data_IF_351077829905
#
_entry.id   IF_351077829905
#
_cell.length_a   1.000
_cell.length_b   1.000
_cell.length_c   1.000
_cell.angle_alpha   90.00
_cell.angle_beta   90.00
_cell.angle_gamma   90.00
#
_symmetry.space_group_name_H-M   'P 1'
#
loop_
_entity.id
_entity.type
_entity.pdbx_description
1 polymer ?
#
# COMPACT_ATOMS: atom_id res chain seq x y z
N UNK A 1 46.47 38.94 14.73
CA UNK A 1 46.36 38.38 14.12
C UNK A 1 46.17 37.11 14.69
N UNK A 2 44.57 36.29 14.20
CA UNK A 2 44.25 35.41 15.04
C UNK A 2 43.80 34.60 13.17
N UNK A 3 44.32 34.00 12.43
CA UNK A 3 43.41 33.65 11.11
C UNK A 3 42.66 32.37 11.56
N UNK A 4 41.10 32.73 11.01
CA UNK A 4 40.36 31.68 11.33
C UNK A 4 40.14 31.09 10.21
N UNK A 5 40.31 29.31 9.92
CA UNK A 5 40.11 28.59 9.00
C UNK A 5 39.05 28.02 8.51
N UNK A 6 38.91 28.59 7.22
CA UNK A 6 37.94 27.61 6.34
C UNK A 6 36.55 27.00 6.17
N UNK A 7 35.62 28.26 6.23
CA UNK A 7 34.48 27.74 5.84
C UNK A 7 34.18 26.61 5.03
N UNK A 8 35.17 26.24 3.81
CA UNK A 8 34.42 26.04 2.47
C UNK A 8 34.64 24.25 2.76
N UNK A 9 34.63 23.46 3.50
CA UNK A 9 34.77 22.01 3.43
C UNK A 9 33.01 21.29 4.44
N UNK A 10 31.98 22.15 4.86
CA UNK A 10 31.28 21.64 5.25
C UNK A 10 29.74 21.90 4.22
N UNK A 11 30.11 22.27 3.29
CA UNK A 11 29.09 22.49 2.61
C UNK A 11 28.84 21.72 1.27
N UNK A 12 29.53 20.60 1.87
CA UNK A 12 29.79 19.53 0.46
C UNK A 12 28.77 18.33 1.40
N UNK A 13 29.34 17.85 2.42
CA UNK A 13 28.72 17.06 3.07
C UNK A 13 27.12 17.05 3.70
N UNK A 14 26.55 18.25 4.15
CA UNK A 14 25.37 18.78 4.06
C UNK A 14 24.40 18.62 2.87
N UNK A 15 24.78 18.33 1.98
CA UNK A 15 23.80 18.04 0.60
C UNK A 15 23.07 17.21 0.95
N UNK A 16 23.47 15.75 1.17
CA UNK A 16 23.23 14.12 1.09
C UNK A 16 22.54 14.20 2.36
N UNK A 17 22.75 14.58 3.67
CA UNK A 17 22.80 14.53 4.93
C UNK A 17 21.26 14.24 5.14
N UNK A 18 20.68 15.00 4.82
CA UNK A 18 18.85 15.04 4.56
C UNK A 18 18.03 13.65 4.56
N UNK A 19 19.00 13.09 3.11
CA UNK A 19 18.33 12.39 2.30
C UNK A 19 19.09 10.70 3.34
N UNK A 20 20.20 10.89 3.27
CA UNK A 20 20.84 9.83 4.02
C UNK A 20 20.35 9.78 5.41
N UNK A 21 20.02 10.55 6.28
CA UNK A 21 19.36 10.46 7.85
C UNK A 21 17.90 10.42 7.43
N UNK A 22 16.91 10.02 6.31
CA UNK A 22 15.65 9.40 5.80
C UNK A 22 15.93 8.08 5.77
N UNK A 23 17.09 7.92 4.86
CA UNK A 23 17.32 6.60 4.87
C UNK A 23 17.75 5.35 5.28
N UNK A 24 18.53 6.42 6.56
CA UNK A 24 19.13 5.42 7.38
C UNK A 24 17.67 5.60 8.68
N UNK A 25 16.93 5.91 8.98
CA UNK A 25 15.73 6.19 9.49
C UNK A 25 14.81 5.14 9.00
N UNK A 26 14.52 4.93 7.84
CA UNK A 26 13.81 3.75 7.43
C UNK A 26 14.45 2.36 7.30
N UNK A 27 15.23 2.42 7.23
CA UNK A 27 16.70 1.04 7.83
C UNK A 27 16.29 0.42 8.76
N UNK A 28 16.44 1.38 10.01
CA UNK A 28 16.40 1.47 11.10
C UNK A 28 14.81 0.56 11.65
N UNK A 29 13.79 1.45 10.98
CA UNK A 29 12.19 1.23 11.15
C UNK A 29 12.14 -0.29 10.82
N UNK A 30 12.71 -0.75 9.52
CA UNK A 30 11.86 -1.36 9.13
C UNK A 30 12.95 -2.95 9.84
N UNK A 31 14.42 -2.66 10.15
CA UNK A 31 14.45 -3.80 11.21
C UNK A 31 14.05 -4.03 12.43
N UNK A 32 13.48 -2.75 13.42
CA UNK A 32 12.63 -2.57 14.37
C UNK A 32 11.51 -3.30 13.65
N UNK A 33 11.05 -3.54 12.55
CA UNK A 33 9.72 -4.26 12.07
C UNK A 33 10.36 -5.90 12.32
N UNK A 34 11.31 -5.95 11.35
CA UNK A 34 11.57 -7.40 12.08
C UNK A 34 11.63 -8.49 12.82
N UNK A 35 12.35 -7.20 13.71
CA UNK A 35 12.90 -7.80 15.43
C UNK A 35 11.19 -8.41 15.83
N UNK A 36 10.37 -7.15 15.76
CA UNK A 36 9.00 -7.61 16.17
C UNK A 36 7.84 -8.43 15.74
N UNK A 37 8.48 -9.01 14.24
CA UNK A 37 7.75 -9.76 13.72
C UNK A 37 8.05 -11.51 14.19
N UNK A 38 9.89 -11.81 14.78
CA UNK A 38 10.39 -12.74 15.96
C UNK A 38 9.39 -12.62 17.13
N UNK A 39 9.00 -11.87 17.78
CA UNK A 39 8.83 -11.39 19.45
C UNK A 39 7.06 -12.94 19.54
N UNK A 40 7.35 -13.58 20.13
CA UNK A 40 6.03 -14.51 19.80
C UNK A 40 5.33 -14.28 21.07
N UNK A 41 3.84 -14.20 21.05
CA UNK A 41 2.83 -13.98 21.62
C UNK A 41 3.09 -15.36 22.99
N UNK A 42 3.32 -14.97 24.33
CA UNK A 42 3.04 -16.25 25.72
C UNK A 42 2.04 -17.00 25.32
N UNK A 43 2.13 -18.35 25.79
CA UNK A 43 1.46 -19.23 25.86
C UNK A 43 0.55 -20.32 24.90
N UNK A 44 1.18 -20.25 23.53
CA UNK A 44 1.25 -21.14 22.52
C UNK A 44 2.16 -22.02 22.21
N UNK A 45 1.83 -23.62 22.29
CA UNK A 45 2.93 -24.20 21.41
C UNK A 45 3.53 -23.60 19.73
N UNK A 46 4.91 -23.46 19.87
CA UNK A 46 5.28 -22.89 18.48
C UNK A 46 5.29 -24.79 17.84
N UNK A 47 5.44 -25.37 18.23
CA UNK A 47 5.30 -27.06 17.22
C UNK A 47 4.31 -27.08 16.44
N UNK A 48 3.31 -27.39 17.57
CA UNK A 48 1.42 -27.52 17.27
C UNK A 48 1.25 -26.23 16.03
N UNK A 49 1.46 -24.98 16.56
CA UNK A 49 1.09 -24.37 15.27
C UNK A 49 1.90 -23.64 14.04
N UNK A 50 2.94 -24.67 14.37
CA UNK A 50 3.51 -24.57 12.93
C UNK A 50 3.01 -25.66 11.85
N UNK A 51 2.24 -27.05 12.32
CA UNK A 51 2.34 -27.88 12.10
C UNK A 51 0.77 -27.29 11.15
N UNK A 52 0.17 -27.01 12.14
CA UNK A 52 -1.69 -26.39 11.62
C UNK A 52 -1.17 -25.52 10.44
N UNK A 53 -0.26 -24.86 10.55
CA UNK A 53 0.25 -23.85 9.12
C UNK A 53 0.75 -24.27 8.06
N UNK A 54 1.15 -25.56 7.95
CA UNK A 54 1.49 -26.56 6.99
C UNK A 54 0.78 -27.18 6.28
N UNK A 55 -0.19 -27.34 7.33
CA UNK A 55 -1.68 -27.67 6.77
C UNK A 55 -2.35 -26.94 5.58
N UNK A 56 -2.24 -25.76 6.56
CA UNK A 56 -3.46 -24.22 6.06
C UNK A 56 -2.83 -23.37 5.10
N UNK A 57 -1.67 -23.68 4.61
CA UNK A 57 -0.88 -23.00 3.78
C UNK A 57 -1.54 -22.36 2.54
N UNK A 58 -2.49 -22.65 1.71
CA UNK A 58 -3.22 -22.35 0.93
C UNK A 58 -4.55 -21.58 0.96
N UNK A 59 -4.67 -21.52 2.24
CA UNK A 59 -6.14 -20.38 3.20
C UNK A 59 -5.92 -19.28 3.20
N UNK A 60 -7.43 -18.74 3.86
CA UNK A 60 -6.95 -17.53 4.02
C UNK A 60 -6.26 -16.79 5.19
N UNK A 61 -5.90 -18.27 6.36
CA UNK A 61 -4.47 -17.46 7.01
C UNK A 61 -3.37 -17.85 6.14
N UNK A 62 -3.24 -18.19 4.94
CA UNK A 62 -2.18 -18.21 4.22
C UNK A 62 -1.92 -16.48 3.35
N UNK A 63 -2.87 -16.21 3.26
CA UNK A 63 -2.87 -14.83 3.18
C UNK A 63 -2.75 -13.42 3.89
N UNK A 64 -3.32 -14.06 4.92
CA UNK A 64 -2.71 -13.13 6.66
C UNK A 64 -1.38 -12.94 6.67
N UNK A 65 -0.82 -14.58 6.84
CA UNK A 65 0.56 -14.14 7.32
C UNK A 65 1.63 -14.05 5.96
N UNK A 66 1.35 -13.82 5.13
CA UNK A 66 1.97 -13.16 3.93
C UNK A 66 2.05 -11.46 4.03
N UNK A 67 0.65 -11.21 4.60
CA UNK A 67 0.63 -9.52 4.88
C UNK A 67 1.63 -9.38 5.82
N UNK A 68 1.15 -9.62 7.16
CA UNK A 68 1.48 -9.92 8.54
C UNK A 68 3.77 -10.02 8.05
N UNK A 69 4.47 -10.86 6.84
CA UNK A 69 5.38 -10.79 6.78
C UNK A 69 6.08 -12.00 7.24
N UNK A 70 5.01 -13.26 7.52
CA UNK A 70 5.26 -14.63 8.21
C UNK A 70 5.44 -14.24 9.70
N UNK A 71 4.77 -13.46 10.31
CA UNK A 71 4.54 -12.79 11.95
C UNK A 71 3.23 -13.55 12.35
N UNK A 72 2.34 -14.13 11.44
CA UNK A 72 0.72 -15.48 12.18
C UNK A 72 1.49 -16.57 12.22
N UNK A 73 2.21 -17.15 11.50
CA UNK A 73 2.67 -18.70 11.61
C UNK A 73 3.76 -18.63 12.88
N UNK A 74 4.21 -17.40 13.22
CA UNK A 74 4.96 -17.48 14.80
C UNK A 74 4.27 -16.93 15.84
N UNK A 75 3.01 -17.04 15.68
CA UNK A 75 2.27 -16.06 16.26
C UNK A 75 2.98 -14.92 17.06
N UNK A 76 3.77 -13.78 16.52
CA UNK A 76 4.19 -12.92 17.24
C UNK A 76 3.51 -11.98 17.27
N UNK A 77 3.77 -11.10 18.09
CA UNK A 77 3.35 -9.60 18.81
C UNK A 77 2.85 -9.14 17.33
N UNK A 78 3.18 -9.08 15.97
CA UNK A 78 2.82 -8.45 15.02
C UNK A 78 1.78 -9.50 13.89
N UNK A 79 1.15 -10.11 14.66
CA UNK A 79 0.49 -11.46 13.49
C UNK A 79 -0.85 -10.93 13.42
N UNK A 80 -1.50 -9.83 13.72
CA UNK A 80 -2.51 -9.28 13.14
C UNK A 80 -2.05 -8.10 12.42
N UNK A 81 -0.72 -7.71 12.07
CA UNK A 81 -0.10 -6.75 11.44
C UNK A 81 -0.54 -5.24 11.00
N UNK A 82 -0.87 -5.04 9.97
CA UNK A 82 -1.47 -3.80 9.22
C UNK A 82 -2.90 -3.60 9.60
N UNK A 83 -3.35 -5.02 9.35
CA UNK A 83 -4.85 -5.07 8.66
C UNK A 83 -6.17 -4.46 9.04
N UNK A 84 -5.94 -4.42 10.59
CA UNK A 84 -7.07 -3.82 11.30
C UNK A 84 -6.84 -2.05 11.37
N UNK A 85 -5.79 -1.49 10.68
CA UNK A 85 -5.59 -0.24 10.20
C UNK A 85 -6.19 -0.06 8.90
N UNK A 86 -6.02 -0.80 7.74
CA UNK A 86 -6.07 -0.36 6.65
C UNK A 86 -7.66 -0.82 6.53
N UNK A 87 -8.59 -1.69 7.57
CA UNK A 87 -9.70 -1.71 7.38
C UNK A 87 -10.71 -0.51 8.03
N UNK A 88 -9.88 0.09 9.09
CA UNK A 88 -10.50 1.19 9.63
C UNK A 88 -10.53 2.43 8.99
N UNK A 89 -8.97 2.50 7.70
CA UNK A 89 -9.00 3.66 7.25
C UNK A 89 -9.87 3.75 5.85
N UNK A 90 -10.19 2.32 5.60
CA UNK A 90 -11.03 2.16 4.39
C UNK A 90 -12.63 2.87 5.23
N UNK A 91 -12.95 2.10 6.20
CA UNK A 91 -14.23 2.41 6.77
C UNK A 91 -14.73 4.05 6.66
N UNK A 92 -13.37 4.82 7.18
CA UNK A 92 -13.28 6.49 7.81
C UNK A 92 -13.04 7.00 6.43
N UNK A 93 -12.65 6.07 5.49
CA UNK A 93 -12.94 7.21 4.11
C UNK A 93 -13.63 7.27 3.52
N UNK A 94 -14.54 6.10 3.36
CA UNK A 94 -15.85 5.73 2.98
C UNK A 94 -16.96 6.54 3.70
N UNK A 95 -16.70 6.70 5.08
CA UNK A 95 -17.76 7.69 5.95
C UNK A 95 -17.58 8.66 5.25
N UNK A 96 -16.58 9.14 5.24
CA UNK A 96 -16.12 11.00 5.12
C UNK A 96 -17.09 11.50 3.68
N UNK A 97 -17.38 10.36 3.13
CA UNK A 97 -18.23 10.73 1.72
C UNK A 97 -19.61 10.62 1.59
N UNK A 98 -19.88 9.91 2.93
CA UNK A 98 -20.91 9.43 3.39
C UNK A 98 -22.02 10.25 4.48
N UNK A 99 -21.33 10.57 5.45
CA UNK A 99 -21.69 11.37 6.44
C UNK A 99 -21.40 13.15 6.30
N UNK A 100 -21.99 13.49 6.29
CA UNK A 100 -22.07 15.09 5.80
C UNK A 100 -21.32 15.44 6.98
N UNK A 101 -21.40 15.60 8.53
CA UNK A 101 -20.21 15.63 9.57
C UNK A 101 -18.51 15.66 9.10
N UNK A 102 -18.49 13.89 8.44
CA UNK A 102 -17.24 14.27 8.23
C UNK A 102 -16.60 14.59 6.71
N UNK A 103 -17.71 15.11 6.17
CA UNK A 103 -17.42 15.54 4.86
C UNK A 103 -17.21 16.82 5.37
N UNK A 104 -17.34 17.58 6.28
CA UNK A 104 -17.28 19.16 6.24
C UNK A 104 -16.15 19.12 7.44
N UNK A 105 -15.86 18.10 7.86
CA UNK A 105 -14.24 17.88 8.69
C UNK A 105 -13.26 18.15 7.22
N UNK A 106 -13.25 17.31 6.90
CA UNK A 106 -12.56 16.66 5.20
C UNK A 106 -12.57 18.35 4.44
N UNK A 107 -13.41 19.25 4.27
CA UNK A 107 -13.61 20.39 3.54
C UNK A 107 -12.82 21.60 4.48
N UNK A 108 -12.40 21.38 5.86
CA UNK A 108 -11.74 22.32 6.86
C UNK A 108 -9.76 21.87 6.57
N UNK A 109 -9.88 21.54 6.00
CA UNK A 109 -8.30 20.97 5.35
C UNK A 109 -7.31 20.15 6.16
N UNK A 110 -6.29 20.75 7.06
CA UNK A 110 -5.38 19.87 7.83
C UNK A 110 -5.91 20.04 8.95
N UNK A 111 -6.86 20.74 9.53
CA UNK A 111 -7.31 20.05 10.94
C UNK A 111 -8.24 19.22 10.66
N UNK A 112 -9.09 19.49 9.78
CA UNK A 112 -10.30 18.26 9.78
C UNK A 112 -9.58 16.78 9.58
N UNK A 113 -8.08 16.61 8.36
CA UNK A 113 -7.55 15.79 8.48
C UNK A 113 -7.06 15.37 9.66
N UNK A 114 -6.80 15.97 10.53
CA UNK A 114 -5.84 14.97 11.87
C UNK A 114 -6.59 14.86 12.27
N UNK A 115 -8.17 15.80 12.54
CA UNK A 115 -9.22 14.48 12.88
C UNK A 115 -9.71 13.36 12.59
N UNK A 116 -9.63 13.12 11.17
CA UNK A 116 -10.41 11.77 10.79
C UNK A 116 -8.94 10.78 10.72
N UNK A 117 -7.92 11.25 10.90
CA UNK A 117 -6.67 10.27 11.56
C UNK A 117 -7.03 9.88 12.52
N UNK A 118 -7.18 10.78 13.93
CA UNK A 118 -7.51 10.60 14.85
C UNK A 118 -8.91 9.14 15.08
N UNK A 119 -9.95 9.65 14.38
CA UNK A 119 -10.97 8.48 14.26
C UNK A 119 -10.76 7.27 13.63
N UNK A 120 -9.80 7.15 13.04
CA UNK A 120 -9.09 5.85 11.93
C UNK A 120 -8.19 5.07 13.22
N UNK A 121 -7.55 6.03 14.22
CA UNK A 121 -6.70 5.39 14.88
C UNK A 121 -7.46 4.69 16.09
N UNK A 122 -8.73 5.44 16.07
CA UNK A 122 -9.62 4.84 17.20
C UNK A 122 -10.49 3.47 16.57
N UNK A 123 -10.84 3.54 15.26
CA UNK A 123 -10.89 2.23 14.81
C UNK A 123 -10.39 1.42 14.48
N UNK A 124 -9.40 1.46 14.56
CA UNK A 124 -7.91 0.38 14.41
C UNK A 124 -7.92 -0.20 16.15
N UNK A 125 -8.10 0.90 17.02
CA UNK A 125 -8.07 0.19 18.26
C UNK A 125 -9.19 -0.87 18.61
N UNK A 126 -10.59 -0.53 18.13
CA UNK A 126 -11.95 -1.26 18.23
C UNK A 126 -11.67 -2.31 17.81
N UNK A 127 -10.98 -2.34 16.15
CA UNK A 127 -11.21 -3.55 15.24
C UNK A 127 -10.24 -4.48 15.82
N UNK A 128 -8.77 -4.02 16.33
CA UNK A 128 -7.75 -4.74 16.67
C UNK A 128 -8.18 -5.51 18.05
N UNK A 129 -8.91 -5.12 18.72
CA UNK A 129 -9.48 -5.57 19.81
C UNK A 129 -10.07 -6.62 19.18
N UNK A 130 -11.33 -5.93 18.64
CA UNK A 130 -12.23 -7.42 18.28
C UNK A 130 -11.58 -8.93 17.76
N UNK A 131 -10.80 -8.28 16.51
CA UNK A 131 -9.46 -9.27 16.15
C UNK A 131 -9.09 -9.99 16.83
N UNK A 132 -8.45 -9.50 18.21
CA UNK A 132 -7.62 -10.22 18.42
C UNK A 132 -8.10 -11.22 19.62
N UNK A 133 -9.06 -10.75 20.11
CA UNK A 133 -10.00 -11.30 20.95
C UNK A 133 -10.40 -12.72 19.93
N UNK A 134 -10.83 -12.60 18.71
CA UNK A 134 -11.29 -13.44 18.18
C UNK A 134 -10.60 -14.48 17.93
N UNK A 135 -9.46 -14.24 17.30
CA UNK A 135 -8.17 -15.20 17.00
C UNK A 135 -7.97 -15.74 18.39
N UNK A 136 -7.49 -15.14 19.55
CA UNK A 136 -7.41 -15.71 20.81
C UNK A 136 -8.34 -17.04 21.36
N UNK A 137 -9.67 -16.81 20.77
CA UNK A 137 -10.99 -17.80 21.13
C UNK A 137 -10.14 -18.68 20.22
N UNK A 138 -10.09 -18.75 18.42
CA UNK A 138 -10.39 -19.80 17.92
C UNK A 138 -8.79 -20.57 18.01
N UNK A 139 -7.99 -19.98 18.28
CA UNK A 139 -7.10 -21.07 18.72
C UNK A 139 -6.80 -21.36 20.31
N UNK A 140 -8.28 -21.18 21.00
CA UNK A 140 -8.58 -21.84 22.46
C UNK A 140 -9.48 -23.15 22.06
N UNK A 141 -10.25 -23.22 21.02
CA UNK A 141 -10.69 -23.87 20.50
C UNK A 141 -9.94 -25.73 19.61
N UNK A 142 -8.71 -25.25 19.54
CA UNK A 142 -7.34 -25.92 18.73
C UNK A 142 -7.21 -27.22 19.96
N UNK A 143 -7.19 -28.20 20.04
CA UNK A 143 -6.81 -29.23 20.96
C UNK A 143 -5.11 -29.26 21.42
N UNK A 144 -4.71 -28.75 22.30
CA UNK A 144 -3.25 -29.11 22.24
C UNK A 144 -2.52 -27.85 21.74
N UNK A 145 -2.77 -26.19 21.65
CA UNK A 145 -2.28 -24.98 20.90
C UNK A 145 -2.14 -24.07 21.94
N UNK A 146 -2.68 -24.42 22.46
CA UNK A 146 -2.74 -23.32 24.10
C UNK A 146 -2.44 -24.72 25.01
N UNK A 147 -1.50 -23.81 25.68
CA UNK A 147 -0.40 -24.24 26.87
C UNK A 147 -1.44 -24.15 27.88
N UNK A 148 -1.85 -23.08 28.35
CA UNK A 148 -3.23 -22.98 29.71
C UNK A 148 -4.28 -22.24 29.20
N UNK A 149 -5.19 -22.97 28.43
CA UNK A 149 -6.42 -22.28 27.82
C UNK A 149 -6.99 -22.02 29.10
N UNK A 150 -7.93 -20.21 29.14
CA UNK A 150 -8.58 -19.67 29.95
C UNK A 150 -8.86 -17.95 29.92
N UNK A 151 -9.54 -17.58 30.41
CA UNK A 151 -9.71 -15.92 30.64
C UNK A 151 -8.33 -15.12 30.24
N UNK A 152 -7.15 -15.71 31.12
CA UNK A 152 -5.71 -15.07 31.08
C UNK A 152 -5.40 -15.12 29.98
N UNK A 153 -5.69 -16.31 29.14
CA UNK A 153 -4.88 -16.15 27.69
C UNK A 153 -5.74 -15.55 27.05
N UNK A 154 -7.08 -15.24 26.96
CA UNK A 154 -7.84 -14.50 26.21
C UNK A 154 -7.12 -12.91 26.22
N UNK A 155 -7.23 -12.49 27.58
CA UNK A 155 -6.53 -10.89 27.26
C UNK A 155 -5.31 -10.86 26.87
N UNK A 156 -4.28 -11.69 27.35
CA UNK A 156 -2.92 -11.50 27.32
C UNK A 156 -2.61 -11.57 25.80
N UNK A 157 -3.16 -12.23 25.09
CA UNK A 157 -3.15 -12.65 23.73
C UNK A 157 -3.93 -11.42 23.03
N UNK A 158 -5.03 -10.69 23.22
CA UNK A 158 -5.93 -10.05 23.12
C UNK A 158 -5.25 -8.50 23.08
N UNK A 159 -4.40 -8.62 24.16
CA UNK A 159 -3.39 -6.82 24.41
C UNK A 159 -2.76 -7.32 23.96
N UNK A 160 -1.70 -8.47 23.39
CA UNK A 160 -0.45 -8.33 23.13
C UNK A 160 -0.70 -7.63 21.51
N UNK A 161 -1.92 -8.76 20.57
CA UNK A 161 -1.98 -8.36 19.52
C UNK A 161 -2.06 -6.80 19.13
N UNK A 162 -3.46 -6.55 20.23
CA UNK A 162 -3.41 -5.36 19.76
C UNK A 162 -2.04 -3.90 20.08
N UNK A 163 -1.34 -4.02 20.85
CA UNK A 163 -0.12 -3.46 21.17
C UNK A 163 0.70 -3.39 19.91
N UNK A 164 1.19 -4.78 19.27
CA UNK A 164 1.75 -4.88 18.29
C UNK A 164 0.77 -4.22 17.23
N UNK A 165 -0.23 -4.16 16.56
CA UNK A 165 -0.94 -3.06 15.78
C UNK A 165 -0.84 -1.80 15.71
N UNK A 166 -1.53 -1.51 16.87
CA UNK A 166 -0.87 -0.20 17.02
C UNK A 166 0.42 0.74 16.90
N UNK A 167 1.57 -0.23 17.56
CA UNK A 167 2.70 0.17 17.27
C UNK A 167 3.35 -0.37 15.75
N UNK A 168 2.70 -0.95 15.00
CA UNK A 168 2.82 -0.51 13.61
C UNK A 168 2.18 -0.14 13.16
N UNK A 169 1.14 1.02 13.06
CA UNK A 169 0.11 2.19 12.63
C UNK A 169 1.70 3.38 13.14
N UNK A 170 1.55 3.12 14.40
CA UNK A 170 2.66 4.51 14.56
C UNK A 170 3.98 4.51 14.20
N UNK A 171 4.67 3.02 13.89
CA UNK A 171 6.10 3.03 13.00
C UNK A 171 5.21 3.47 11.83
N UNK A 172 4.61 3.09 10.95
CA UNK A 172 4.06 3.43 9.29
C UNK A 172 3.94 4.88 9.54
N UNK A 173 3.18 5.53 10.14
CA UNK A 173 3.44 7.04 10.64
C UNK A 173 4.64 7.92 10.75
N UNK A 174 5.66 7.29 11.47
CA UNK A 174 7.13 7.63 11.97
C UNK A 174 7.75 7.86 10.46
N UNK A 175 7.54 6.65 9.91
CA UNK A 175 8.37 6.47 8.46
C UNK A 175 7.97 7.35 7.31
N UNK A 176 6.11 8.03 7.34
CA UNK A 176 5.90 8.39 6.72
C UNK A 176 5.99 10.15 6.66
N UNK A 177 6.45 10.58 8.12
CA UNK A 177 7.05 12.13 8.54
C UNK A 177 7.99 11.95 8.09
N UNK A 178 8.74 11.14 8.80
CA UNK A 178 10.69 11.42 9.01
C UNK A 178 11.37 10.62 8.18
N UNK A 179 10.78 9.28 7.37
CA UNK A 179 11.61 8.78 6.36
C UNK A 179 10.98 9.09 4.35
N UNK A 180 11.14 8.08 3.90
CA UNK A 180 10.59 8.51 2.60
C UNK A 180 9.45 7.25 2.32
N UNK A 181 8.45 8.07 1.17
CA UNK A 181 7.55 7.38 1.08
C UNK A 181 6.48 7.09 2.23
N UNK A 182 5.09 6.40 1.65
CA UNK A 182 4.03 5.92 2.25
C UNK A 182 4.62 4.40 3.61
N UNK A 183 4.72 4.91 4.75
CA UNK A 183 4.98 4.12 5.62
C UNK A 183 4.47 2.72 5.95
N UNK A 184 3.08 2.84 5.79
CA UNK A 184 2.22 1.71 5.91
C UNK A 184 2.65 0.81 4.22
N UNK A 185 2.70 1.56 3.04
CA UNK A 185 3.02 0.68 1.70
C UNK A 185 4.36 -0.26 2.53
N UNK A 186 5.05 1.15 2.70
CA UNK A 186 6.67 -0.19 3.17
C UNK A 186 6.83 -0.88 3.79
N UNK A 187 5.46 -0.85 4.78
CA UNK A 187 5.64 -2.12 6.02
C UNK A 187 4.76 -3.26 5.65
N UNK A 188 4.07 -3.01 4.64
CA UNK A 188 3.57 -4.41 3.87
C UNK A 188 4.13 -4.77 3.01
N UNK A 189 4.90 -4.09 2.12
CA UNK A 189 6.33 -3.96 0.84
C UNK A 189 7.04 -4.88 1.72
N UNK A 190 7.33 -4.48 3.14
CA UNK A 190 8.76 -5.29 3.90
C UNK A 190 8.43 -6.87 4.26
N UNK A 191 6.75 -7.07 4.84
CA UNK A 191 6.36 -8.01 5.25
C UNK A 191 6.16 -9.19 3.77
N UNK A 192 6.08 -9.05 2.55
CA UNK A 192 5.81 -9.16 1.78
C UNK A 192 7.50 -9.78 0.98
N UNK A 193 8.12 -9.28 0.85
CA UNK A 193 9.80 -9.29 0.45
C UNK A 193 10.17 -10.09 1.41
N UNK A 194 9.80 -10.07 2.71
CA UNK A 194 10.53 -11.24 3.54
C UNK A 194 9.94 -12.68 3.72
N UNK A 195 8.83 -12.74 2.83
CA UNK A 195 8.57 -13.72 2.51
C UNK A 195 9.22 -15.08 0.98
N UNK A 196 9.65 -13.55 0.61
CA UNK A 196 9.96 -14.57 -0.90
C UNK A 196 11.21 -15.29 -0.90
N UNK A 197 11.97 -15.27 0.75
CA UNK A 197 13.52 -16.29 -0.14
C UNK A 197 12.85 -17.69 0.33
N UNK A 198 12.16 -17.49 0.65
CA UNK A 198 11.04 -18.86 1.65
C UNK A 198 10.19 -19.56 0.66
N UNK A 199 9.43 -18.86 -0.26
CA UNK A 199 8.49 -18.92 -1.19
C UNK A 199 9.33 -19.90 -2.30
N UNK A 200 10.92 -19.03 -2.98
CA UNK A 200 11.99 -19.40 -3.56
C UNK A 200 11.80 -20.83 -3.22
N UNK A 201 12.51 -21.06 -2.13
CA UNK A 201 12.98 -22.70 -1.67
C UNK A 201 11.84 -23.44 -1.45
N UNK A 202 10.77 -23.11 -1.58
CA UNK A 202 9.62 -24.27 -1.11
C UNK A 202 9.61 -24.21 -2.77
N UNK A 203 9.32 -23.40 -3.69
CA UNK A 203 9.43 -24.14 -5.19
C UNK A 203 10.53 -25.14 -5.88
N UNK A 204 12.05 -24.54 -5.10
CA UNK A 204 13.04 -25.82 -5.31
C UNK A 204 12.45 -26.79 -4.93
N UNK A 205 12.27 -27.01 -3.50
CA UNK A 205 11.63 -28.26 -3.21
C UNK A 205 10.52 -29.07 -3.50
N UNK A 206 9.54 -28.23 -4.01
CA UNK A 206 8.92 -29.12 -4.80
C UNK A 206 9.69 -29.57 -6.32
N UNK A 207 10.34 -28.99 -7.11
CA UNK A 207 10.92 -29.57 -7.87
C UNK A 207 11.92 -30.48 -7.89
N UNK A 208 12.73 -30.58 -6.56
CA UNK A 208 13.41 -31.89 -5.82
C UNK A 208 12.84 -32.95 -5.20
N UNK A 209 11.07 -32.81 -4.99
CA UNK A 209 10.47 -33.83 -4.67
C UNK A 209 9.91 -34.48 -5.99
N UNK A 210 10.00 -33.69 -6.27
CA UNK A 210 8.95 -34.27 -8.02
C UNK A 210 8.05 -34.00 -8.45
N UNK A 211 7.48 -33.23 -7.45
CA UNK A 211 5.85 -32.83 -7.41
C UNK A 211 6.16 -31.83 -8.23
N UNK A 212 6.85 -31.21 -8.99
CA UNK A 212 6.67 -30.24 -10.23
C UNK A 212 7.82 -30.56 -11.29
N UNK A 213 7.61 -30.87 -12.32
CA UNK A 213 8.50 -30.86 -13.60
C UNK A 213 9.72 -29.82 -13.43
N UNK A 214 10.61 -29.61 -13.47
CA UNK A 214 11.69 -28.53 -13.74
C UNK A 214 11.03 -27.87 -14.65
N UNK A 215 10.60 -28.26 -16.07
CA UNK A 215 10.40 -27.04 -17.10
C UNK A 215 9.26 -26.85 -16.60
N UNK A 216 8.27 -27.22 -15.60
CA UNK A 216 7.20 -26.13 -15.20
C UNK A 216 7.78 -25.31 -14.54
N UNK A 217 8.63 -25.70 -13.14
CA UNK A 217 9.06 -24.61 -12.62
C UNK A 217 9.68 -23.39 -13.39
N UNK A 218 10.33 -23.55 -14.26
CA UNK A 218 11.05 -22.87 -15.32
C UNK A 218 10.14 -21.92 -16.21
N UNK A 219 8.61 -22.25 -16.28
CA UNK A 219 7.44 -21.62 -16.82
C UNK A 219 7.00 -20.72 -15.75
N UNK A 220 6.79 -21.05 -14.79
CA UNK A 220 6.06 -20.63 -13.83
C UNK A 220 7.38 -19.28 -13.70
N UNK A 221 8.52 -19.38 -13.68
CA UNK A 221 9.56 -17.98 -13.28
C UNK A 221 9.41 -16.78 -14.23
N UNK A 222 9.36 -17.71 -15.72
CA UNK A 222 9.22 -16.95 -17.07
C UNK A 222 7.65 -16.21 -16.98
N UNK A 223 6.88 -16.72 -16.29
CA UNK A 223 5.37 -15.77 -15.97
C UNK A 223 5.14 -14.88 -15.02
N UNK A 224 6.11 -15.16 -13.82
CA UNK A 224 5.98 -14.15 -12.75
C UNK A 224 7.19 -13.01 -13.51
N UNK A 225 8.26 -13.03 -14.16
CA UNK A 225 9.16 -12.18 -14.67
C UNK A 225 8.79 -10.79 -15.53
N UNK A 226 7.44 -11.58 -16.52
CA UNK A 226 6.42 -11.46 -17.38
C UNK A 226 5.46 -10.70 -16.91
N UNK A 227 4.80 -10.78 -16.24
CA UNK A 227 3.60 -9.94 -15.22
C UNK A 227 4.86 -9.37 -14.79
N UNK A 228 5.48 -9.02 -14.05
CA UNK A 228 6.50 -8.01 -13.30
C UNK A 228 6.82 -6.88 -14.82
N UNK A 229 6.99 -7.28 -15.66
CA UNK A 229 7.37 -6.52 -16.64
C UNK A 229 6.48 -5.43 -17.26
N UNK A 230 5.10 -6.22 -17.78
CA UNK A 230 4.18 -6.05 -17.82
C UNK A 230 3.55 -4.60 -16.84
N UNK A 231 3.82 -5.02 -15.43
CA UNK A 231 3.41 -3.90 -14.41
C UNK A 231 3.94 -2.46 -14.51
N UNK A 232 5.26 -3.11 -14.55
CA UNK A 232 6.19 -1.92 -14.86
C UNK A 232 6.01 -1.07 -16.03
N UNK A 233 5.65 -1.59 -17.06
CA UNK A 233 4.88 -0.93 -18.24
C UNK A 233 4.08 -0.03 -18.13
N UNK A 234 2.55 -1.12 -17.44
CA UNK A 234 1.37 -0.18 -17.41
C UNK A 234 1.66 0.88 -16.50
N UNK A 235 2.08 0.88 -14.99
CA UNK A 235 2.20 2.06 -13.95
C UNK A 235 2.98 2.82 -14.50
N UNK A 236 4.13 2.51 -15.29
CA UNK A 236 4.96 3.88 -15.91
C UNK A 236 3.81 4.90 -17.00
N UNK A 237 3.39 3.97 -17.61
CA UNK A 237 2.15 4.60 -18.41
C UNK A 237 1.26 5.87 -18.28
N UNK A 238 1.54 7.31 -18.92
CA UNK A 238 0.82 8.42 -18.61
C UNK A 238 0.13 9.11 -19.80
N UNK A 239 -1.25 9.05 -19.82
CA UNK A 239 -1.89 10.20 -20.50
C UNK A 239 -1.92 11.45 -20.42
N UNK A 240 -0.88 11.88 -21.43
CA UNK A 240 -0.33 13.67 -21.45
C UNK A 240 -1.27 14.48 -22.18
N UNK A 241 -1.93 15.20 -21.31
CA UNK A 241 -3.42 16.75 -22.19
C UNK A 241 -2.37 17.53 -22.23
N UNK A 242 -2.21 18.07 -23.83
CA UNK A 242 -1.37 19.18 -23.74
C UNK A 242 -2.42 20.19 -22.91
N UNK A 243 -1.81 21.38 -22.52
CA UNK A 243 -2.00 22.52 -21.85
C UNK A 243 -1.51 23.79 -22.48
N UNK A 244 -2.18 24.43 -22.78
CA UNK A 244 -1.31 25.73 -23.55
C UNK A 244 -1.82 27.14 -22.33
N UNK A 245 -1.06 27.91 -22.36
CA UNK A 245 -0.73 29.39 -21.54
C UNK A 245 -0.88 30.46 -22.49
N UNK A 246 -1.64 30.87 -21.98
CA UNK A 246 -2.22 32.43 -22.78
C UNK A 246 -0.92 33.24 -23.27
N UNK A 247 -0.55 33.48 -24.16
CA UNK A 247 0.75 34.92 -23.90
C UNK A 247 0.03 36.23 -23.24
N UNK A 248 1.06 36.59 -22.90
CA UNK A 248 1.11 37.97 -21.73
C UNK A 248 2.22 38.54 -22.29
N UNK A 249 1.75 39.64 -22.63
CA UNK A 249 2.28 41.15 -23.11
C UNK A 249 2.17 42.14 -21.84
N UNK A 250 3.86 42.22 -21.67
CA UNK A 250 4.46 43.25 -20.27
C UNK A 250 4.78 43.76 -20.98
N UNK A 251 4.51 45.55 -20.94
CA UNK A 251 4.85 46.42 -21.87
C UNK A 251 5.12 46.00 -23.39
N UNK A 252 6.44 46.17 -24.11
CA UNK A 252 6.63 45.46 -25.29
C UNK A 252 6.88 43.92 -25.76
N UNK A 253 7.53 43.58 -24.67
CA UNK A 253 7.84 42.67 -24.78
C UNK A 253 6.49 41.44 -24.49
N UNK A 254 6.44 40.42 -25.57
CA UNK A 254 5.64 39.39 -25.74
C UNK A 254 6.72 38.23 -24.64
N UNK A 255 5.79 37.60 -23.83
CA UNK A 255 6.19 36.39 -23.71
C UNK A 255 5.24 35.19 -24.13
N UNK A 256 6.16 34.58 -25.09
CA UNK A 256 5.43 33.24 -25.98
C UNK A 256 4.65 32.50 -24.89
N UNK A 257 3.21 31.60 -25.31
CA UNK A 257 3.10 30.97 -24.25
C UNK A 257 3.65 30.08 -24.14
N UNK A 258 3.92 28.78 -23.47
CA UNK A 258 4.80 27.83 -23.15
C UNK A 258 3.34 26.74 -23.41
N UNK A 259 3.70 25.92 -24.16
CA UNK A 259 2.75 24.42 -24.29
C UNK A 259 3.08 23.74 -23.12
N UNK A 260 2.32 23.26 -21.66
CA UNK A 260 2.57 22.17 -21.19
C UNK A 260 1.96 21.02 -20.80
N UNK A 261 2.21 20.17 -19.98
CA UNK A 261 1.52 18.97 -20.51
C UNK A 261 0.60 18.44 -18.89
N UNK A 262 -0.51 18.12 -18.97
CA UNK A 262 -1.35 17.61 -17.83
C UNK A 262 -0.84 16.04 -18.02
N UNK A 263 0.09 15.38 -17.11
CA UNK A 263 -0.02 13.76 -17.14
C UNK A 263 -0.87 13.46 -16.22
N UNK A 264 -1.81 12.36 -16.57
CA UNK A 264 -2.86 11.44 -16.10
C UNK A 264 -2.06 10.23 -16.25
N UNK A 265 -1.98 8.76 -14.74
CA UNK A 265 -1.24 7.99 -14.84
C UNK A 265 -2.37 7.26 -15.29
N UNK A 266 -2.04 5.75 -15.72
CA UNK A 266 -3.10 4.91 -16.11
C UNK A 266 -3.77 3.89 -15.10
N UNK A 267 -2.96 3.98 -14.33
CA UNK A 267 -3.87 3.62 -13.31
C UNK A 267 -3.02 4.43 -12.22
N UNK A 268 -4.26 5.44 -11.57
CA UNK A 268 -4.55 6.53 -10.79
C UNK A 268 -4.67 6.09 -9.53
N UNK A 269 -5.52 4.95 -9.42
CA UNK A 269 -5.53 4.01 -8.24
C UNK A 269 -4.60 3.29 -7.54
N UNK A 270 -3.40 2.95 -7.99
CA UNK A 270 -2.98 2.43 -7.80
C UNK A 270 -2.91 1.26 -7.67
N UNK A 271 -2.23 0.52 -6.11
CA UNK A 271 -2.41 -0.75 -5.65
C UNK A 271 -3.40 -0.68 -4.18
N UNK A 272 -4.04 0.44 -3.92
CA UNK A 272 -5.30 0.15 -3.14
C UNK A 272 -5.79 -0.24 -3.16
N UNK A 273 -6.68 -0.67 -4.51
CA UNK A 273 -7.95 -1.33 -5.02
C UNK A 273 -7.62 -2.28 -4.25
N UNK A 274 -6.72 -3.04 -5.25
CA UNK A 274 -6.40 -4.81 -4.52
C UNK A 274 -6.35 -5.04 -3.11
N UNK A 275 -5.71 -4.16 -2.32
CA UNK A 275 -5.97 -4.15 -1.09
C UNK A 275 -6.63 -4.26 -0.27
N UNK A 276 -7.47 -2.91 -0.62
CA UNK A 276 -9.06 -3.13 -0.05
C UNK A 276 -9.93 -3.99 -0.19
N UNK A 277 -10.00 -4.54 -1.47
CA UNK A 277 -10.64 -5.60 -2.03
C UNK A 277 -10.26 -6.52 -0.90
N UNK A 278 -9.29 -7.26 -0.78
CA UNK A 278 -8.78 -8.07 0.03
C UNK A 278 -8.85 -7.76 1.47
N UNK A 279 -8.73 -6.73 1.58
CA UNK A 279 -8.78 -6.23 3.70
C UNK A 279 -10.62 -6.77 3.60
N UNK A 280 -11.60 -6.24 2.89
CA UNK A 280 -12.83 -6.31 2.68
C UNK A 280 -13.07 -7.98 2.54
N UNK A 281 -12.68 -9.01 2.21
CA UNK A 281 -13.22 -10.20 1.94
C UNK A 281 -12.74 -10.88 3.50
N UNK A 282 -11.37 -10.59 3.73
CA UNK A 282 -10.86 -11.40 4.51
C UNK A 282 -11.73 -10.66 6.12
N UNK A 283 -12.42 -9.76 6.01
CA UNK A 283 -12.76 -9.34 7.43
C UNK A 283 -13.93 -10.40 7.77
N UNK A 284 -15.15 -10.66 6.96
CA UNK A 284 -16.36 -11.66 7.28
C UNK A 284 -15.35 -13.16 7.26
N UNK A 285 -14.44 -13.51 6.31
CA UNK A 285 -13.76 -14.57 6.97
C UNK A 285 -13.23 -15.07 8.13
N UNK A 286 -12.43 -13.91 8.63
CA UNK A 286 -12.24 -14.48 10.27
C UNK A 286 -12.91 -14.13 11.01
N UNK A 287 -14.37 -13.43 10.58
CA UNK A 287 -15.38 -13.51 11.75
C UNK A 287 -16.27 -14.84 11.63
N UNK A 288 -15.97 -15.35 10.60
CA UNK A 288 -16.78 -16.39 10.61
C UNK A 288 -15.97 -18.00 11.09
N UNK A 289 -14.74 -17.92 11.17
CA UNK A 289 -14.06 -18.58 11.69
C UNK A 289 -14.10 -18.90 13.57
N UNK A 290 -14.85 -17.45 13.94
CA UNK A 290 -14.85 -17.72 15.25
C UNK A 290 -16.39 -18.22 15.88
N UNK A 291 -17.44 -17.87 14.30
CA UNK A 291 -18.19 -18.77 14.50
C UNK A 291 -18.52 -20.14 14.77
N UNK A 292 -17.12 -20.81 14.60
CA UNK A 292 -17.46 -22.26 14.20
C UNK A 292 -18.21 -23.35 15.34
N UNK A 293 -18.48 -23.10 16.43
CA UNK A 293 -18.65 -23.76 17.48
C UNK A 293 -20.21 -24.10 17.81
N UNK A 294 -21.42 -24.42 16.54
CA UNK A 294 -22.92 -24.68 16.82
C UNK A 294 -23.60 -24.46 15.58
N UNK A 295 -24.10 -25.45 15.50
CA UNK A 295 -25.26 -26.48 14.64
C UNK A 295 -26.02 -25.19 13.54
N UNK A 296 -26.63 -24.00 14.43
CA UNK A 296 -27.20 -23.00 13.90
C UNK A 296 -26.08 -21.74 12.98
N UNK A 297 -24.97 -22.28 12.96
CA UNK A 297 -24.00 -21.24 12.76
C UNK A 297 -23.11 -22.04 10.99
N UNK A 298 -23.91 -22.98 10.62
CA UNK A 298 -23.60 -23.71 9.59
C UNK A 298 -23.63 -22.60 8.23
N UNK A 299 -24.82 -22.09 8.17
CA UNK A 299 -24.55 -21.05 6.66
C UNK A 299 -23.29 -20.18 6.87
N UNK A 300 -22.58 -19.47 8.33
CA UNK A 300 -21.55 -18.68 7.88
C UNK A 300 -20.44 -19.56 7.55
N UNK A 301 -20.23 -20.93 8.25
CA UNK A 301 -19.49 -21.64 7.93
C UNK A 301 -18.67 -21.70 5.95
N UNK A 302 -20.53 -21.88 5.32
CA UNK A 302 -20.33 -22.31 3.96
C UNK A 302 -19.97 -20.93 3.66
N UNK A 303 -20.63 -20.06 3.80
CA UNK A 303 -20.57 -18.69 3.35
C UNK A 303 -18.81 -18.66 3.58
N UNK A 304 -18.31 -18.22 4.36
CA UNK A 304 -17.02 -18.46 4.87
C UNK A 304 -15.90 -19.54 3.79
N UNK A 305 -16.27 -20.87 3.79
CA UNK A 305 -15.42 -22.01 2.47
C UNK A 305 -16.01 -20.77 1.34
N UNK A 306 -16.92 -20.38 0.71
CA UNK A 306 -17.07 -20.43 -0.15
C UNK A 306 -16.55 -18.91 -0.90
N UNK A 307 -15.81 -18.37 0.39
CA UNK A 307 -15.20 -16.74 0.37
C UNK A 307 -13.61 -17.17 0.38
N UNK A 308 -13.51 -18.15 0.34
CA UNK A 308 -12.05 -18.80 0.81
C UNK A 308 -11.07 -18.75 -0.70
N UNK A 309 -9.64 -18.55 -0.99
CA UNK A 309 -8.74 -18.12 -1.97
C UNK A 309 -9.03 -19.46 -2.87
N UNK A 310 -9.45 -19.60 -4.23
CA UNK A 310 -9.59 -20.95 -5.00
C UNK A 310 -10.93 -20.80 -5.44
N UNK A 311 -12.06 -20.36 -4.27
CA UNK A 311 -13.31 -20.52 -5.49
C UNK A 311 -13.75 -19.60 -5.98
N UNK A 312 -14.53 -19.87 -7.27
CA UNK A 312 -15.05 -19.07 -7.91
C UNK A 312 -16.08 -17.15 -7.36
N UNK A 313 -17.03 -17.88 -6.18
CA UNK A 313 -17.31 -16.99 -5.70
C UNK A 313 -15.89 -16.15 -5.38
N UNK A 314 -14.97 -16.09 -4.35
CA UNK A 314 -14.19 -15.25 -4.55
C UNK A 314 -13.64 -14.33 -5.16
N UNK A 315 -13.10 -15.13 -6.17
CA UNK A 315 -12.30 -14.73 -7.47
C UNK A 315 -13.22 -13.49 -8.02
N UNK A 316 -14.77 -14.18 -8.15
CA UNK A 316 -15.76 -12.79 -8.89
C UNK A 316 -16.25 -11.72 -7.91
N UNK A 317 -15.96 -12.14 -7.09
CA UNK A 317 -16.15 -10.79 -5.57
C UNK A 317 -14.91 -10.42 -5.81
N UNK A 318 -13.94 -10.29 -5.77
CA UNK A 318 -12.82 -10.18 -5.37
C UNK A 318 -12.49 -9.04 -6.86
N UNK A 319 -12.59 -9.35 -8.11
CA UNK A 319 -12.42 -8.45 -9.45
C UNK A 319 -13.64 -7.56 -9.33
N UNK A 320 -14.84 -7.84 -8.83
CA UNK A 320 -15.84 -6.75 -8.74
C UNK A 320 -15.55 -5.50 -7.68
N UNK A 321 -14.80 -6.28 -6.59
CA UNK A 321 -14.78 -5.41 -5.45
C UNK A 321 -13.22 -4.41 -6.15
N UNK A 322 -12.34 -5.12 -6.78
CA UNK A 322 -11.46 -4.19 -7.57
C UNK A 322 -11.83 -3.01 -8.26
N UNK A 323 -12.46 -3.95 -9.01
CA UNK A 323 -13.33 -2.53 -10.61
C UNK A 323 -14.24 -1.13 -8.69
N UNK A 324 -15.04 -1.81 -8.29
CA UNK A 324 -15.31 -0.45 -7.33
C UNK A 324 -14.44 0.22 -6.81
N UNK A 325 -13.89 -0.68 -5.99
CA UNK A 325 -12.72 0.36 -5.59
C UNK A 325 -11.58 1.34 -6.56
N UNK A 326 -11.31 0.58 -7.30
CA UNK A 326 -10.86 1.78 -8.30
C UNK A 326 -11.57 2.91 -9.26
N UNK A 327 -12.57 2.58 -9.07
CA UNK A 327 -13.56 4.42 -9.21
C UNK A 327 -13.83 4.87 -8.62
N UNK A 328 -14.14 3.92 -7.44
CA UNK A 328 -13.80 5.12 -5.92
C UNK A 328 -12.66 5.93 -5.44
N UNK A 329 -11.46 5.25 -5.36
CA UNK A 329 -10.14 5.88 -5.11
C UNK A 329 -9.72 6.98 -5.95
N UNK A 330 -10.03 6.77 -7.22
CA UNK A 330 -9.69 7.60 -8.52
C UNK A 330 -10.59 8.72 -8.07
N UNK A 331 -12.12 8.99 -8.33
CA UNK A 331 -13.36 9.85 -8.15
C UNK A 331 -12.67 10.29 -6.58
N UNK A 332 -11.94 9.72 -5.25
CA UNK A 332 -11.73 10.68 -3.93
C UNK A 332 -10.32 11.19 -4.24
N UNK A 333 -9.35 10.83 -4.73
CA UNK A 333 -7.66 11.37 -4.96
C UNK A 333 -8.13 12.78 -5.88
N UNK A 334 -8.88 12.52 -7.22
CA UNK A 334 -8.65 13.37 -8.61
C UNK A 334 -10.02 14.09 -8.58
N UNK A 335 -9.91 15.30 -8.26
CA UNK A 335 -10.91 16.38 -8.45
C UNK A 335 -11.26 17.20 -10.18
N UNK A 336 -11.72 16.86 -10.90
CA UNK A 336 -11.79 17.28 -12.18
C UNK A 336 -12.14 18.92 -12.13
N UNK A 337 -13.25 19.38 -11.52
CA UNK A 337 -14.05 20.48 -11.06
C UNK A 337 -12.70 21.29 -10.35
N UNK A 338 -11.99 21.13 -9.59
CA UNK A 338 -10.84 21.79 -8.87
C UNK A 338 -9.50 21.96 -10.25
N UNK A 339 -9.49 20.79 -10.55
CA UNK A 339 -8.47 21.12 -11.49
C UNK A 339 -8.81 21.66 -12.67
N UNK A 340 -9.99 21.94 -13.36
CA UNK A 340 -10.38 22.45 -14.40
C UNK A 340 -10.04 23.86 -14.05
N UNK A 341 -11.02 24.60 -12.63
CA UNK A 341 -10.71 25.36 -11.87
C UNK A 341 -9.12 26.28 -11.51
N UNK A 342 -8.26 25.37 -11.52
CA UNK A 342 -6.87 25.84 -11.17
C UNK A 342 -6.56 26.27 -12.52
N UNK A 343 -6.22 25.62 -13.11
CA UNK A 343 -6.54 25.85 -14.79
C UNK A 343 -6.62 27.13 -15.46
N UNK A 344 -7.79 27.32 -15.08
CA UNK A 344 -8.34 28.27 -15.58
C UNK A 344 -8.36 29.79 -14.50
N UNK A 345 -7.49 29.76 -13.18
CA UNK A 345 -7.13 30.42 -12.60
C UNK A 345 -5.36 30.45 -13.17
N UNK A 346 -4.96 30.09 -13.85
CA UNK A 346 -3.33 30.01 -14.02
C UNK A 346 -3.42 30.60 -15.57
N UNK A 347 -4.35 30.73 -15.91
CA UNK A 347 -4.54 30.90 -17.75
C UNK A 347 -4.02 30.26 -18.74
N UNK A 348 -4.30 28.95 -17.96
CA UNK A 348 -4.19 27.43 -19.00
C UNK A 348 -5.76 27.13 -19.29
N UNK A 349 -5.14 26.66 -20.70
CA UNK A 349 -6.28 25.94 -21.42
C UNK A 349 -5.78 24.77 -22.11
N UNK A 350 -6.93 24.08 -22.47
CA UNK A 350 -6.73 22.87 -23.45
C UNK A 350 -7.25 23.12 -24.91
N UNK A 351 -6.49 23.11 -26.11
CA UNK A 351 -7.16 23.51 -27.42
C UNK A 351 -8.29 22.55 -27.72
N UNK A 352 -9.21 23.64 -27.98
CA UNK A 352 -10.69 22.97 -28.66
C UNK A 352 -11.50 22.91 -27.71
N UNK A 353 -11.09 22.95 -26.44
CA UNK A 353 -11.93 22.93 -24.96
C UNK A 353 -12.07 24.89 -24.32
N UNK A 354 -13.30 24.97 -24.08
CA UNK A 354 -13.46 26.23 -23.43
C UNK A 354 -12.58 26.02 -22.00
N UNK A 355 -12.35 26.68 -20.97
CA UNK A 355 -11.87 26.83 -20.03
C UNK A 355 -12.87 26.70 -18.60
N UNK A 356 -12.90 25.83 -17.59
CA UNK A 356 -14.28 25.82 -16.91
C UNK A 356 -14.59 24.46 -17.13
N UNK A 357 -16.23 24.36 -16.69
CA UNK A 357 -16.83 23.38 -16.74
C UNK A 357 -16.87 22.26 -17.75
N UNK A 358 -16.65 22.71 -19.33
CA UNK A 358 -16.57 21.39 -20.28
C UNK A 358 -15.06 21.27 -19.70
N UNK A 359 -13.63 21.69 -19.81
CA UNK A 359 -12.63 21.25 -19.07
C UNK A 359 -12.86 20.16 -18.33
N UNK A 360 -13.54 20.46 -17.17
CA UNK A 360 -13.84 19.71 -16.13
C UNK A 360 -14.56 18.33 -16.57
N UNK A 361 -15.46 18.74 -17.80
CA UNK A 361 -15.97 17.24 -18.33
C UNK A 361 -15.49 16.71 -18.66
N UNK A 362 -14.33 17.45 -19.85
CA UNK A 362 -13.41 16.14 -20.62
C UNK A 362 -12.49 15.37 -19.76
N UNK A 363 -11.83 16.27 -18.84
CA UNK A 363 -11.36 15.25 -18.07
C UNK A 363 -11.63 14.53 -16.74
N UNK A 364 -12.79 14.28 -16.97
CA UNK A 364 -13.63 13.25 -15.89
C UNK A 364 -13.80 12.28 -17.25
N UNK A 365 -14.34 12.59 -18.08
CA UNK A 365 -14.43 11.32 -19.25
C UNK A 365 -13.08 10.84 -19.40
N UNK A 366 -11.69 11.56 -19.51
CA UNK A 366 -10.93 10.94 -20.11
C UNK A 366 -10.73 10.20 -18.79
N UNK A 367 -10.59 10.45 -17.57
CA UNK A 367 -10.41 9.78 -16.19
C UNK A 367 -10.88 8.23 -16.25
N UNK A 368 -12.53 8.58 -16.22
CA UNK A 368 -13.37 7.47 -16.51
C UNK A 368 -13.03 5.96 -17.54
N UNK A 369 -12.28 6.30 -18.58
CA UNK A 369 -11.83 5.56 -19.19
C UNK A 369 -10.63 5.29 -18.96
N UNK A 370 -9.92 6.18 -18.19
CA UNK A 370 -8.19 5.80 -17.30
C UNK A 370 -8.50 4.83 -16.85
N UNK A 371 -9.72 4.95 -15.94
CA UNK A 371 -9.44 4.40 -14.47
C UNK A 371 -10.05 2.91 -14.67
N UNK A 372 -11.34 2.83 -15.87
CA UNK A 372 -11.40 1.14 -16.69
C UNK A 372 -10.51 0.11 -17.31
N UNK A 373 -9.22 1.06 -17.93
CA UNK A 373 -8.32 0.54 -18.57
C UNK A 373 -7.21 0.02 -17.21
N UNK A 374 -7.02 0.95 -15.97
CA UNK A 374 -6.62 0.05 -14.66
C UNK A 374 -7.18 -0.85 -14.24
N UNK A 375 -8.78 -0.51 -13.73
CA UNK A 375 -9.00 -1.64 -13.24
C UNK A 375 -9.18 -3.09 -13.74
N UNK A 376 -9.08 -2.86 -15.25
CA UNK A 376 -9.40 -4.64 -15.54
C UNK A 376 -7.74 -4.67 -15.81
N UNK A 377 -6.63 -3.97 -16.14
CA UNK A 377 -5.52 -4.39 -15.59
C UNK A 377 -5.34 -4.73 -14.18
N UNK A 378 -5.90 -4.12 -13.06
CA UNK A 378 -5.12 -4.58 -11.45
C UNK A 378 -5.94 -6.04 -11.85
N UNK A 379 -7.27 -6.38 -11.71
CA UNK A 379 -8.11 -7.37 -11.90
C UNK A 379 -7.24 -8.51 -12.92
N UNK A 380 -6.92 -8.17 -13.98
CA UNK A 380 -5.83 -9.29 -14.75
C UNK A 380 -4.48 -9.79 -13.96
N UNK A 381 -3.89 -8.71 -13.24
CA UNK A 381 -2.37 -8.99 -12.56
C UNK A 381 -2.88 -9.77 -10.68
N UNK A 382 -4.22 -9.45 -10.68
CA UNK A 382 -4.10 -10.09 -9.52
C UNK A 382 -4.78 -11.57 -9.83
N UNK A 383 -5.09 -11.53 -10.69
CA UNK A 383 -6.25 -13.16 -11.00
C UNK A 383 -5.13 -14.06 -11.46
N UNK A 384 -4.58 -13.72 -12.38
CA UNK A 384 -3.43 -14.46 -13.23
C UNK A 384 -2.36 -15.81 -12.39
N UNK A 385 -2.11 -15.02 -11.36
CA UNK A 385 -1.24 -15.60 -10.20
C UNK A 385 -2.24 -16.68 -9.26
N UNK A 386 -3.22 -16.49 -8.62
CA UNK A 386 -4.33 -16.85 -8.18
C UNK A 386 -4.34 -18.41 -9.61
N UNK A 387 -4.99 -18.42 -10.62
CA UNK A 387 -5.51 -19.12 -11.68
C UNK A 387 -3.76 -20.24 -11.74
N UNK A 388 -2.80 -19.59 -12.06
CA UNK A 388 -1.34 -20.51 -11.82
C UNK A 388 -1.32 -21.76 -10.72
N UNK A 389 -1.57 -21.29 -9.56
CA UNK A 389 -1.96 -21.79 -8.20
C UNK A 389 -3.18 -23.21 -8.38
N UNK A 390 -4.23 -22.27 -8.51
CA UNK A 390 -4.87 -23.85 -9.05
C UNK A 390 -4.97 -24.80 -10.05
N UNK A 391 -3.68 -24.22 -11.15
CA UNK A 391 -3.12 -25.63 -12.38
C UNK A 391 -2.51 -26.09 -12.03
N UNK A 392 -1.14 -25.47 -11.11
CA UNK A 392 0.09 -25.99 -10.44
C UNK A 392 0.26 -26.57 -9.26
N UNK A 393 -0.77 -26.25 -8.36
CA UNK A 393 -0.33 -26.38 -6.82
C UNK A 393 1.18 -25.74 -6.02
N UNK A 394 1.34 -24.71 -7.40
CA UNK A 394 2.67 -24.39 -7.07
C UNK A 394 2.50 -23.09 -5.12
N UNK A 395 2.97 -23.52 -4.16
CA UNK A 395 3.13 -22.79 -2.90
C UNK A 395 3.78 -21.32 -2.99
N UNK A 396 2.41 -20.65 -4.09
CA UNK A 396 3.05 -19.22 -4.25
C UNK A 396 2.64 -18.10 -3.89
N UNK A 397 3.26 -17.32 -2.72
CA UNK A 397 3.87 -16.72 -1.48
C UNK A 397 3.56 -15.17 -2.66
N UNK A 398 3.60 -15.63 -4.04
CA UNK A 398 2.97 -14.03 -4.71
C UNK A 398 1.86 -14.29 -5.40
N UNK A 399 0.83 -14.41 -4.54
CA UNK A 399 -0.59 -13.77 -4.94
C UNK A 399 -0.98 -12.63 -5.84
N UNK A 400 -1.37 -12.23 -6.84
CA UNK A 400 -0.76 -11.41 -7.54
C UNK A 400 -0.99 -9.57 -7.27
N UNK A 401 -1.81 -9.80 -5.88
CA UNK A 401 -1.53 -8.48 -4.93
C UNK A 401 -0.24 -7.97 -4.61
N UNK A 402 0.46 -9.45 -4.20
CA UNK A 402 1.87 -9.17 -3.73
C UNK A 402 2.85 -8.82 -4.57
N UNK A 403 2.70 -9.52 -5.68
CA UNK A 403 3.45 -8.61 -6.63
C UNK A 403 3.23 -7.01 -6.99
N UNK A 404 2.29 -7.11 -7.18
CA UNK A 404 1.73 -5.63 -7.68
C UNK A 404 2.25 -4.66 -6.45
N UNK A 405 1.88 -5.04 -5.44
CA UNK A 405 2.42 -3.78 -3.80
C UNK A 405 3.86 -4.32 -4.07
N UNK A 406 4.77 -4.81 -4.13
CA UNK A 406 6.13 -4.86 -4.73
C UNK A 406 6.69 -3.84 -5.48
N UNK A 407 6.04 -4.27 -6.65
CA UNK A 407 6.24 -3.77 -7.66
C UNK A 407 5.94 -2.27 -7.69
N UNK A 408 4.86 -1.69 -7.65
CA UNK A 408 4.12 0.20 -7.21
C UNK A 408 5.20 0.70 -6.43
N UNK A 409 5.38 -0.09 -5.12
CA UNK A 409 5.62 0.67 -3.87
C UNK A 409 7.49 0.82 -4.21
N UNK A 410 8.00 0.17 -4.78
CA UNK A 410 9.06 -0.17 -5.44
C UNK A 410 10.00 1.80 -6.30
N UNK A 411 8.78 1.06 -7.43
CA UNK A 411 8.49 2.12 -7.99
C UNK A 411 8.34 4.36 -7.56
N UNK A 412 7.18 4.36 -6.18
CA UNK A 412 6.99 4.85 -5.62
C UNK A 412 7.94 5.61 -5.08
N UNK A 413 8.57 4.63 -4.27
CA UNK A 413 9.48 5.04 -3.44
C UNK A 413 11.30 5.89 -4.36
N UNK A 414 11.42 4.93 -5.30
CA UNK A 414 12.15 5.20 -6.50
C UNK A 414 12.06 6.56 -7.23
N UNK A 415 10.62 7.23 -7.20
CA UNK A 415 10.45 8.25 -8.02
C UNK A 415 10.15 9.54 -7.17
N UNK A 416 10.12 9.10 -5.65
CA UNK A 416 10.14 10.39 -4.47
C UNK A 416 11.80 10.46 -4.32
N UNK A 417 12.25 9.53 -4.10
CA UNK A 417 14.42 9.56 -3.70
C UNK A 417 14.56 10.38 -5.52
N UNK A 418 13.90 10.07 -6.65
CA UNK A 418 14.43 10.87 -7.35
C UNK A 418 14.21 12.10 -7.89
N UNK A 419 12.51 12.32 -7.18
CA UNK A 419 11.85 13.66 -7.20
C UNK A 419 12.67 14.99 -5.75
N UNK A 420 13.13 14.28 -5.13
CA UNK A 420 13.88 14.65 -4.09
C UNK A 420 15.81 15.01 -4.68
N UNK A 421 16.26 14.20 -4.76
CA UNK A 421 17.49 14.45 -5.60
C UNK A 421 17.67 15.55 -6.63
N UNK A 422 16.22 15.82 -7.39
CA UNK A 422 16.11 16.72 -8.17
C UNK A 422 15.92 17.72 -7.47
N UNK A 423 15.63 18.09 -6.64
CA UNK A 423 14.96 19.61 -5.82
C UNK A 423 16.25 20.08 -5.05
N UNK A 424 17.00 18.77 -4.73
CA UNK A 424 18.58 19.54 -3.93
C UNK A 424 19.40 19.93 -5.29
N UNK A 425 19.61 19.58 -6.71
CA UNK A 425 20.74 19.66 -7.32
C UNK A 425 19.72 21.31 -7.53
N UNK A 426 18.55 21.44 -8.02
CA UNK A 426 17.98 23.18 -8.03
C UNK A 426 18.58 24.09 -7.26
N UNK A 427 18.65 23.58 -6.35
CA UNK A 427 18.74 24.37 -4.67
C UNK A 427 20.43 24.99 -4.94
N UNK A 428 20.72 24.01 -5.16
CA UNK A 428 22.88 24.28 -5.42
C UNK A 428 22.70 24.90 -6.73
N UNK A 429 22.12 25.38 -7.78
CA UNK A 429 21.94 25.39 -8.95
C UNK A 429 21.85 27.46 -8.74
N UNK A 430 20.22 27.05 -8.11
CA UNK A 430 20.34 28.83 -7.59
C UNK A 430 21.12 29.62 -7.12
N UNK A 431 21.67 28.49 -5.90
CA UNK A 431 22.65 29.26 -4.81
C UNK A 431 23.94 30.00 -5.87
N UNK A 432 24.30 29.36 -6.84
CA UNK A 432 25.36 29.52 -7.51
C UNK A 432 25.29 30.64 -8.19
N UNK A 433 24.14 30.83 -9.19
CA UNK A 433 23.65 31.82 -9.72
C UNK A 433 23.38 33.54 -8.66
N UNK A 434 22.66 33.55 -7.71
CA UNK A 434 23.37 34.59 -6.87
C UNK A 434 24.16 35.06 -6.50
N UNK A 435 25.01 33.91 -5.99
CA UNK A 435 26.68 34.47 -5.61
C UNK A 435 27.29 35.33 -6.81
N UNK A 436 26.84 34.91 -8.20
CA UNK A 436 27.94 35.64 -9.33
C UNK A 436 27.10 36.68 -9.58
N UNK A 437 25.65 37.26 -9.34
CA UNK A 437 24.89 38.43 -9.57
C UNK A 437 25.46 39.40 -8.65
N UNK A 438 26.04 39.07 -7.52
CA UNK A 438 26.54 39.99 -6.75
C UNK A 438 27.88 40.48 -6.41
N UNK A 439 28.92 39.57 -7.28
CA UNK A 439 30.02 40.09 -7.60
C UNK A 439 30.21 41.10 -8.87
N UNK A 440 29.16 41.29 -9.47
CA UNK A 440 29.32 42.39 -11.03
C UNK A 440 28.71 43.39 -10.76
N UNK A 441 27.60 44.03 -9.25
CA UNK A 441 27.47 45.17 -9.19
C UNK A 441 28.78 46.53 -8.67
N UNK A 442 29.86 46.42 -8.37
CA UNK A 442 30.83 46.67 -8.18
C UNK A 442 31.62 46.77 -8.92
N UNK A 443 31.77 47.16 -10.23
CA UNK A 443 32.55 48.07 -10.95
C UNK A 443 31.62 49.12 -11.94
#
# INVERSE_FOLDING_TARGET
MATSPSSKQQSGLSKYGDLKGRLIFLALALVVYRIGAHVPVPGIDPDMLKQLFDEQQGGILGLFNMFSGGALSRFSVFALGIMPYISASIIMQMLSYVLPSLEALRKEGESGRRKITQYTRYGTLLLGLFQGFGIAVALETQAGLVLDPGFMFRITTTVSLLTGTMFLMWLGEQITERGLGNGISIIIFAGIVAGLPSGTSGLFQLVSTGAISPLAAIFVIAIVLAVTAFVVFVERGQRRITVNYAKRQIGNKIYGGQSSYLPLKMNMSGVIPPIFASSLILFPATLAGWFTTGDSTRWIRDLASALSPGQPLYTLLYAVLIVFFAYFYTALVFNPKETAENLKKSGAFIPGIRPGDQTARYIDRVLLRLTLGGAVYLVFVCLVPEFLNLRFNVPFYFGGTSLLIVVVVTMDFMSQVQAYMMTHQYESLLRKTNFRGLGQSKR
#
